data_IF_853387706182
#
_entry.id   IF_853387706182
#
_cell.length_a   1.000
_cell.length_b   1.000
_cell.length_c   1.000
_cell.angle_alpha   90.00
_cell.angle_beta   90.00
_cell.angle_gamma   90.00
#
_symmetry.space_group_name_H-M   'P 1'
#
loop_
_entity.id
_entity.type
_entity.pdbx_description
1 polymer ?
#
# COMPACT_ATOMS: atom_id res chain seq x y z
N UNK A 1 16.57 -19.54 -25.53
CA UNK A 1 15.76 -20.55 -24.51
C UNK A 1 14.60 -19.37 -24.02
N UNK A 2 14.60 -18.50 -24.56
CA UNK A 2 13.22 -17.16 -24.49
C UNK A 2 12.31 -17.36 -25.35
N UNK A 3 12.17 -18.87 -26.37
CA UNK A 3 11.24 -18.68 -27.14
C UNK A 3 9.98 -18.18 -27.11
N UNK A 4 8.98 -17.75 -27.85
CA UNK A 4 7.62 -17.59 -27.76
C UNK A 4 6.99 -18.90 -28.02
N UNK A 5 5.98 -18.95 -27.28
CA UNK A 5 4.91 -20.12 -27.44
C UNK A 5 4.22 -19.40 -28.66
N UNK A 6 4.11 -18.83 -29.26
CA UNK A 6 3.07 -18.39 -30.02
C UNK A 6 4.37 -18.15 -31.49
N UNK A 7 3.97 -19.35 -32.05
CA UNK A 7 4.32 -19.43 -33.35
C UNK A 7 4.41 -19.29 -34.68
N UNK A 8 2.68 -18.59 -34.54
CA UNK A 8 2.05 -18.50 -35.53
C UNK A 8 1.11 -17.17 -35.69
N UNK A 9 0.89 -16.65 -36.66
CA UNK A 9 -0.09 -15.14 -36.46
C UNK A 9 -1.88 -15.66 -35.66
N UNK A 10 -2.26 -17.36 -35.73
CA UNK A 10 -3.27 -17.87 -35.25
C UNK A 10 -3.05 -18.09 -33.99
N UNK A 11 -3.78 -17.90 -32.99
CA UNK A 11 -4.00 -17.99 -31.23
C UNK A 11 -4.63 -19.64 -32.04
N UNK A 12 -3.48 -20.13 -31.13
CA UNK A 12 -3.87 -21.89 -30.94
C UNK A 12 -4.82 -22.09 -29.82
N UNK A 13 -5.66 -22.79 -29.20
CA UNK A 13 -6.68 -22.43 -28.31
C UNK A 13 -5.74 -23.57 -27.08
N UNK A 14 -4.40 -23.88 -27.34
CA UNK A 14 -3.26 -25.13 -26.73
C UNK A 14 -2.45 -24.10 -25.78
N UNK A 15 -2.53 -23.01 -27.10
CA UNK A 15 -1.46 -21.86 -26.49
C UNK A 15 -2.07 -20.89 -25.63
N UNK A 16 -3.55 -20.55 -26.11
CA UNK A 16 -4.54 -19.56 -25.18
C UNK A 16 -4.57 -20.07 -23.81
N UNK A 17 -5.14 -21.49 -23.73
CA UNK A 17 -5.22 -22.40 -22.33
C UNK A 17 -3.48 -22.52 -21.62
N UNK A 18 -2.86 -22.72 -22.16
CA UNK A 18 -1.39 -22.59 -21.42
C UNK A 18 -1.01 -20.89 -20.93
N UNK A 19 -0.93 -20.15 -21.95
CA UNK A 19 -0.74 -19.12 -21.35
C UNK A 19 -1.63 -18.62 -20.19
N UNK A 20 -3.15 -18.52 -20.25
CA UNK A 20 -3.77 -18.23 -19.43
C UNK A 20 -3.94 -19.15 -17.56
N UNK A 21 -3.30 -20.57 -18.25
CA UNK A 21 -2.77 -20.76 -16.60
C UNK A 21 -1.36 -20.79 -16.15
N UNK A 22 -0.99 -20.02 -16.65
CA UNK A 22 0.69 -19.30 -16.24
C UNK A 22 0.12 -18.20 -15.59
N UNK A 23 -0.55 -17.32 -16.07
CA UNK A 23 -1.27 -15.72 -15.81
C UNK A 23 -1.96 -16.39 -14.89
N UNK A 24 -2.49 -17.31 -14.39
CA UNK A 24 -3.52 -17.24 -13.45
C UNK A 24 -2.76 -17.82 -12.37
N UNK A 25 -1.89 -18.52 -12.07
CA UNK A 25 -0.58 -19.09 -11.31
C UNK A 25 0.29 -18.32 -10.87
N UNK A 26 0.66 -17.13 -11.38
CA UNK A 26 1.22 -16.43 -11.55
C UNK A 26 0.76 -14.99 -9.98
N UNK A 27 -0.84 -14.81 -10.96
CA UNK A 27 -1.19 -14.12 -10.35
C UNK A 27 -1.63 -14.09 -8.67
N UNK A 28 -2.26 -15.83 -8.75
CA UNK A 28 -2.78 -16.45 -7.27
C UNK A 28 -1.32 -16.04 -6.45
N UNK A 29 0.16 -16.64 -6.62
CA UNK A 29 1.38 -16.44 -6.40
C UNK A 29 1.52 -15.13 -5.76
N UNK A 30 1.60 -13.64 -6.84
CA UNK A 30 1.31 -12.47 -6.31
C UNK A 30 0.63 -11.54 -5.37
N UNK A 31 -0.37 -12.26 -5.72
CA UNK A 31 -1.62 -12.12 -4.61
C UNK A 31 -1.29 -12.59 -3.19
N UNK A 32 -0.52 -14.04 -2.92
CA UNK A 32 0.02 -14.56 -1.53
C UNK A 32 0.78 -13.83 -1.50
N UNK A 33 2.01 -13.14 -2.32
CA UNK A 33 2.62 -12.07 -1.98
C UNK A 33 2.33 -11.15 -0.96
N UNK A 34 1.56 -10.39 -1.97
CA UNK A 34 0.60 -9.44 -1.44
C UNK A 34 0.30 -9.63 0.03
N UNK A 35 0.14 -10.47 0.84
CA UNK A 35 -0.33 -10.69 2.12
C UNK A 35 0.38 -11.24 2.95
N UNK A 36 1.58 -11.66 2.52
CA UNK A 36 3.09 -12.06 3.34
C UNK A 36 3.45 -10.27 4.69
N UNK A 37 3.54 -10.22 5.38
CA UNK A 37 3.35 -9.84 6.44
C UNK A 37 2.90 -8.23 6.54
N UNK A 38 1.78 -7.97 5.65
CA UNK A 38 0.89 -7.01 5.69
C UNK A 38 -0.54 -7.85 5.20
N UNK A 39 -1.00 -7.16 5.63
CA UNK A 39 -2.45 -7.76 5.51
C UNK A 39 -4.06 -6.80 4.69
N UNK A 40 -3.37 -7.13 3.51
CA UNK A 40 -3.81 -6.79 1.94
C UNK A 40 -5.45 -7.09 2.53
N UNK A 41 -6.91 -5.98 1.72
CA UNK A 41 -8.12 -6.49 1.46
C UNK A 41 -8.06 -7.60 0.84
N UNK A 42 -9.00 -8.56 1.41
CA UNK A 42 -9.45 -9.95 0.33
C UNK A 42 -9.91 -9.52 -0.94
N UNK A 43 -10.76 -8.36 -1.06
CA UNK A 43 -11.12 -8.06 -2.58
C UNK A 43 -9.81 -7.42 -3.07
N UNK A 44 -8.85 -6.57 -2.64
CA UNK A 44 -7.64 -6.40 -3.66
C UNK A 44 -6.73 -7.53 -3.98
N UNK A 45 -6.49 -9.34 -2.94
CA UNK A 45 -5.83 -9.82 -3.01
C UNK A 45 -6.37 -10.43 -4.35
N UNK A 46 -7.70 -10.71 -4.31
CA UNK A 46 -8.95 -11.59 -5.49
C UNK A 46 -8.80 -10.35 -6.91
N UNK A 47 -8.41 -9.13 -6.83
CA UNK A 47 -8.35 -7.95 -7.81
C UNK A 47 -7.00 -9.00 -8.34
N UNK A 48 -5.66 -8.39 -7.80
CA UNK A 48 -4.47 -9.18 -8.18
C UNK A 48 -4.24 -10.65 -8.88
N UNK A 49 -4.91 -11.20 -7.99
CA UNK A 49 -4.73 -12.89 -8.58
C UNK A 49 -5.15 -12.70 -10.24
N UNK A 50 -6.46 -12.26 -11.03
CA UNK A 50 -7.48 -12.16 -11.62
C UNK A 50 -6.57 -11.07 -13.01
N UNK A 51 -6.12 -10.22 -12.06
CA UNK A 51 -5.35 -8.75 -12.88
C UNK A 51 -4.76 -9.52 -14.22
N UNK A 52 -3.49 -10.47 -14.25
CA UNK A 52 -2.51 -10.81 -15.33
C UNK A 52 -3.45 -12.03 -16.19
N UNK A 53 -4.24 -12.23 -15.50
CA UNK A 53 -4.86 -13.00 -16.79
C UNK A 53 -5.94 -12.33 -18.06
N UNK A 54 -6.73 -11.15 -16.82
CA UNK A 54 -7.35 -10.18 -17.72
C UNK A 54 -6.31 -9.52 -18.62
N UNK A 55 -5.31 -8.80 -18.47
CA UNK A 55 -4.29 -8.00 -19.20
C UNK A 55 -3.42 -8.92 -20.28
N UNK A 56 -3.23 -10.51 -19.80
CA UNK A 56 -2.92 -11.55 -20.96
C UNK A 56 -3.54 -11.46 -21.98
N UNK A 57 -5.48 -11.46 -22.10
CA UNK A 57 -6.50 -11.53 -23.12
C UNK A 57 -6.59 -10.18 -24.04
N UNK A 58 -6.30 -9.52 -23.14
CA UNK A 58 -6.45 -7.90 -23.68
C UNK A 58 -4.98 -7.70 -24.64
N UNK A 59 -4.32 -8.40 -23.67
CA UNK A 59 -2.90 -8.58 -24.79
C UNK A 59 -2.89 -9.35 -26.27
N UNK A 60 -3.74 -10.48 -26.20
CA UNK A 60 -3.81 -11.29 -27.06
C UNK A 60 -4.77 -11.42 -28.20
N UNK A 61 -5.34 -10.45 -27.91
CA UNK A 61 -6.62 -9.70 -28.63
C UNK A 61 -6.29 -8.25 -29.50
N UNK A 62 -5.01 -7.53 -29.02
CA UNK A 62 -4.79 -6.68 -29.44
C UNK A 62 -3.23 -6.85 -30.39
N UNK A 63 -2.77 -8.08 -29.74
CA UNK A 63 -1.38 -8.56 -30.59
C UNK A 63 -1.52 -8.71 -32.43
N UNK A 64 -1.05 -7.57 -33.06
CA UNK A 64 -1.16 -8.00 -34.62
C UNK A 64 -2.61 -6.94 -35.03
N UNK A 65 -2.81 -6.19 -34.01
CA UNK A 65 -3.88 -5.32 -34.65
C UNK A 65 -3.54 -3.92 -34.14
N UNK A 66 -3.42 -2.74 -34.73
CA UNK A 66 -2.96 -1.87 -34.48
C UNK A 66 -4.23 -0.85 -33.60
N UNK A 67 -5.08 -0.72 -34.74
CA UNK A 67 -6.17 -0.45 -34.30
C UNK A 67 -7.39 -0.93 -33.03
N UNK A 68 -7.10 -2.11 -32.74
CA UNK A 68 -7.55 -2.96 -31.72
C UNK A 68 -6.65 -1.83 -30.40
N UNK A 69 -5.60 -2.10 -30.99
CA UNK A 69 -4.26 -1.28 -29.91
C UNK A 69 -5.26 -0.42 -29.09
N UNK A 70 -5.48 1.01 -30.08
CA UNK A 70 -6.19 2.59 -29.90
C UNK A 70 -7.25 2.09 -29.30
N UNK A 71 -8.41 1.57 -29.57
CA UNK A 71 -9.25 1.59 -29.25
C UNK A 71 -9.51 0.70 -27.84
N UNK A 72 -8.67 -0.14 -27.49
CA UNK A 72 -8.53 -0.52 -25.76
C UNK A 72 -7.70 0.19 -25.10
N UNK A 73 -6.34 0.95 -25.65
CA UNK A 73 -6.11 2.06 -25.10
C UNK A 73 -7.23 2.99 -24.47
N UNK A 74 -7.85 3.46 -25.64
CA UNK A 74 -9.09 4.45 -25.23
C UNK A 74 -9.99 4.35 -24.08
N UNK A 75 -10.29 3.12 -24.43
CA UNK A 75 -11.18 2.65 -23.55
C UNK A 75 -10.90 2.55 -21.90
N UNK A 76 -9.41 1.88 -21.44
CA UNK A 76 -9.03 2.48 -20.22
C UNK A 76 -8.89 3.47 -19.82
N UNK A 77 -8.72 4.43 -21.04
CA UNK A 77 -8.54 5.81 -20.56
C UNK A 77 -9.56 6.85 -19.88
N UNK A 78 -10.68 5.87 -20.83
CA UNK A 78 -12.19 6.22 -19.33
C UNK A 78 -12.55 5.78 -18.62
N UNK A 79 -11.62 4.64 -18.03
CA UNK A 79 -12.13 4.32 -16.67
C UNK A 79 -10.98 5.33 -15.65
N UNK A 80 -11.54 6.32 -15.03
CA UNK A 80 -11.30 6.53 -14.37
C UNK A 80 -11.06 6.11 -13.22
N UNK A 81 -10.13 5.28 -12.35
CA UNK A 81 -9.77 4.75 -11.90
C UNK A 81 -10.15 5.50 -10.48
N UNK A 82 -11.18 5.71 -9.80
CA UNK A 82 -11.58 6.88 -8.88
C UNK A 82 -11.11 6.49 -7.48
N UNK A 83 -9.81 6.53 -7.51
CA UNK A 83 -9.16 5.58 -6.33
C UNK A 83 -8.99 5.75 -4.92
N UNK A 84 -10.08 4.50 -4.68
CA UNK A 84 -9.15 4.46 -2.91
C UNK A 84 -7.86 4.48 -3.16
N UNK A 85 -7.28 5.43 -2.54
CA UNK A 85 -5.67 5.54 -1.94
C UNK A 85 -4.75 4.56 -1.64
N UNK A 86 -4.56 3.77 -2.33
CA UNK A 86 -3.79 2.29 -2.35
C UNK A 86 -2.46 2.79 -1.84
N UNK A 87 -1.64 2.04 -1.02
CA UNK A 87 -0.38 2.10 -0.75
C UNK A 87 0.53 1.92 -1.30
N UNK A 88 1.57 2.86 -1.84
CA UNK A 88 2.86 2.81 -2.71
C UNK A 88 3.23 1.17 -3.09
N UNK A 89 2.88 0.25 -2.20
CA UNK A 89 3.16 -1.44 -2.43
C UNK A 89 2.16 -1.90 -3.01
N UNK A 90 0.88 -1.29 -2.78
CA UNK A 90 -0.48 -2.26 -3.69
C UNK A 90 0.04 -1.81 -5.01
N UNK A 91 0.67 -0.37 -5.36
CA UNK A 91 0.52 0.41 -6.95
C UNK A 91 1.51 -0.87 -7.31
N UNK A 92 2.95 -0.91 -6.92
CA UNK A 92 3.79 -1.84 -7.22
C UNK A 92 3.55 -3.05 -7.44
N UNK A 93 2.77 -3.64 -6.59
CA UNK A 93 2.10 -4.97 -7.05
C UNK A 93 0.78 -5.31 -8.06
N UNK A 94 0.47 -4.41 -8.51
CA UNK A 94 -0.66 -4.08 -9.57
C UNK A 94 0.24 -3.99 -10.62
N UNK A 95 1.41 -3.21 -10.77
CA UNK A 95 2.57 -2.92 -12.01
C UNK A 95 3.00 -4.37 -12.51
N UNK A 96 3.13 -5.10 -10.88
CA UNK A 96 3.56 -6.23 -11.36
C UNK A 96 3.08 -7.16 -12.31
N UNK A 97 1.96 -7.21 -11.29
CA UNK A 97 0.87 -8.40 -11.86
C UNK A 97 0.38 -7.89 -13.90
N UNK A 98 0.14 -6.46 -14.03
CA UNK A 98 0.52 -6.14 -15.13
C UNK A 98 1.68 -6.36 -16.18
N UNK A 99 2.64 -6.53 -15.96
CA UNK A 99 4.01 -6.73 -16.44
C UNK A 99 3.78 -8.57 -16.98
N UNK A 100 3.12 -9.34 -15.70
CA UNK A 100 3.10 -10.71 -15.85
C UNK A 100 1.78 -10.92 -16.98
N UNK A 101 1.15 -10.66 -17.00
CA UNK A 101 -0.21 -10.50 -18.39
C UNK A 101 0.54 -9.64 -19.42
N UNK A 102 1.30 -8.67 -19.67
CA UNK A 102 2.13 -8.37 -20.60
C UNK A 102 2.60 -9.36 -20.76
N UNK A 103 3.66 -9.88 -20.67
CA UNK A 103 4.78 -11.00 -21.22
C UNK A 103 3.94 -12.00 -21.16
N UNK A 104 2.98 -12.70 -20.83
CA UNK A 104 1.96 -13.98 -21.08
C UNK A 104 1.24 -13.94 -22.03
N UNK A 105 1.00 -12.85 -22.65
CA UNK A 105 0.07 -12.31 -23.52
C UNK A 105 0.98 -12.15 -24.51
N UNK A 106 1.84 -11.60 -24.77
CA UNK A 106 2.56 -11.86 -26.20
C UNK A 106 3.35 -13.17 -26.41
N UNK A 107 3.19 -14.51 -25.42
CA UNK A 107 3.34 -15.46 -25.56
C UNK A 107 5.14 -15.80 -24.96
N UNK A 108 5.35 -14.67 -24.09
CA UNK A 108 6.66 -14.74 -23.24
C UNK A 108 6.26 -15.33 -21.95
N UNK A 109 5.94 -16.70 -22.06
CA UNK A 109 5.41 -17.05 -20.43
C UNK A 109 7.03 -17.40 -19.83
N UNK A 110 8.39 -17.80 -20.20
CA UNK A 110 9.24 -17.83 -19.37
C UNK A 110 9.72 -16.43 -18.99
N UNK A 111 9.91 -15.62 -19.44
CA UNK A 111 10.11 -14.51 -19.65
C UNK A 111 8.84 -14.12 -18.18
N UNK A 112 7.81 -14.51 -18.34
CA UNK A 112 7.21 -13.50 -17.68
C UNK A 112 7.68 -14.43 -15.73
N UNK A 113 7.64 -15.56 -15.62
CA UNK A 113 7.72 -16.70 -14.79
C UNK A 113 9.30 -15.91 -13.97
N UNK A 114 10.43 -15.86 -15.50
CA UNK A 114 11.59 -15.67 -14.49
C UNK A 114 11.49 -13.74 -13.95
N UNK A 115 10.76 -13.29 -14.45
CA UNK A 115 10.40 -11.86 -14.09
C UNK A 115 9.91 -11.76 -12.61
N UNK A 116 9.11 -12.58 -12.27
CA UNK A 116 7.79 -12.98 -11.20
C UNK A 116 9.00 -13.10 -10.31
N UNK A 117 9.93 -14.33 -10.52
CA UNK A 117 10.88 -14.87 -9.66
C UNK A 117 11.75 -13.95 -8.52
N UNK A 118 12.21 -12.73 -9.73
CA UNK A 118 13.15 -11.81 -9.34
C UNK A 118 12.46 -10.90 -8.59
N UNK A 119 11.52 -10.67 -9.11
CA UNK A 119 10.74 -9.65 -8.34
C UNK A 119 10.19 -10.00 -6.98
N UNK A 120 10.08 -10.60 -6.84
CA UNK A 120 9.50 -11.73 -5.70
C UNK A 120 10.51 -12.10 -4.98
N UNK A 121 11.84 -12.42 -5.05
CA UNK A 121 13.23 -12.46 -4.49
C UNK A 121 13.71 -11.32 -3.73
N UNK A 122 13.20 -9.90 -4.85
CA UNK A 122 13.87 -8.82 -4.42
C UNK A 122 13.03 -8.00 -3.20
N UNK A 123 11.74 -8.03 -3.28
CA UNK A 123 10.64 -7.86 -2.62
C UNK A 123 10.93 -8.86 -1.18
N UNK A 124 11.04 -9.68 -0.92
CA UNK A 124 11.31 -10.51 0.34
C UNK A 124 12.51 -10.19 0.93
N UNK A 125 13.50 -10.10 0.23
CA UNK A 125 15.02 -9.80 0.48
C UNK A 125 14.73 -8.18 0.87
N UNK A 126 14.03 -7.12 0.41
CA UNK A 126 13.72 -5.53 1.37
C UNK A 126 13.20 -6.27 2.58
N UNK A 127 11.63 -6.50 2.66
CA UNK A 127 11.36 -7.13 3.46
C UNK A 127 12.00 -7.83 4.94
N UNK A 128 12.99 -8.67 4.48
CA UNK A 128 14.22 -9.56 5.24
C UNK A 128 14.93 -8.21 5.69
N UNK A 129 15.40 -7.48 5.11
CA UNK A 129 16.03 -6.42 5.93
C UNK A 129 15.85 -5.86 6.14
N UNK A 130 14.46 -5.53 6.45
CA UNK A 130 13.47 -4.34 7.21
C UNK A 130 13.32 -3.01 6.47
N UNK A 131 13.72 -2.97 5.38
CA UNK A 131 14.15 -1.81 4.60
C UNK A 131 12.61 -0.57 4.51
N UNK A 132 13.17 0.35 5.06
CA UNK A 132 11.84 1.20 5.01
C UNK A 132 11.13 1.30 6.19
N UNK A 133 11.55 0.43 7.36
CA UNK A 133 10.90 -0.20 8.23
C UNK A 133 10.70 1.33 9.31
N UNK A 134 9.44 1.87 9.41
CA UNK A 134 9.20 3.15 10.04
C UNK A 134 9.23 2.41 11.77
N UNK A 135 9.65 3.26 13.04
CA UNK A 135 9.85 2.74 14.16
C UNK A 135 8.36 2.30 14.53
N UNK A 136 8.36 1.22 14.85
CA UNK A 136 7.07 0.08 15.57
C UNK A 136 6.32 0.71 16.28
N UNK A 137 7.19 1.59 17.12
CA UNK A 137 6.51 2.47 18.52
C UNK A 137 5.99 4.32 17.62
N UNK A 138 5.82 4.02 16.95
CA UNK A 138 5.30 5.67 16.44
C UNK A 138 3.93 5.78 16.06
N UNK A 139 3.52 6.49 16.64
CA UNK A 139 1.72 7.34 17.14
C UNK A 139 1.47 8.19 16.98
N UNK A 140 0.43 8.56 16.23
CA UNK A 140 -0.07 9.92 16.36
C UNK A 140 -1.39 10.12 17.56
N UNK A 141 -0.62 11.19 18.40
CA UNK A 141 -1.60 11.57 19.36
C UNK A 141 -2.27 12.73 19.33
N UNK A 142 -3.61 12.78 19.59
CA UNK A 142 -4.40 13.87 19.37
C UNK A 142 -4.53 14.30 20.41
N UNK A 143 -4.40 15.35 21.55
CA UNK A 143 -4.79 16.31 22.96
C UNK A 143 -5.84 17.45 22.54
N UNK A 144 -6.64 17.37 23.37
CA UNK A 144 -7.40 18.21 23.21
C UNK A 144 -7.00 19.29 24.33
N UNK A 145 -6.95 20.69 24.09
CA UNK A 145 -6.90 21.87 25.20
C UNK A 145 -7.76 22.89 25.85
N UNK A 146 -8.20 23.24 26.64
CA UNK A 146 -8.80 24.60 26.77
C UNK A 146 -8.46 25.77 26.18
N UNK A 147 -8.85 26.78 25.60
CA UNK A 147 -8.57 28.04 25.37
C UNK A 147 -7.42 29.14 26.44
N UNK A 148 -7.84 28.48 27.37
CA UNK A 148 -6.90 28.98 28.88
C UNK A 148 -5.85 28.69 29.16
N UNK A 149 -5.34 27.06 28.52
CA UNK A 149 -4.24 26.82 28.43
C UNK A 149 -3.26 27.19 27.38
N UNK A 150 -1.82 27.64 27.74
CA UNK A 150 -1.01 27.39 26.78
C UNK A 150 -0.26 26.00 26.57
N UNK A 151 -0.15 25.54 25.43
CA UNK A 151 0.11 24.39 25.63
C UNK A 151 1.52 24.73 24.69
N UNK A 152 2.45 25.65 24.77
CA UNK A 152 3.73 25.52 24.32
C UNK A 152 4.50 25.47 25.97
N UNK A 153 5.33 23.71 25.91
CA UNK A 153 6.05 23.30 27.25
C UNK A 153 4.73 22.75 28.01
N UNK A 154 3.56 22.40 28.07
CA UNK A 154 2.68 22.23 29.02
C UNK A 154 3.06 20.33 28.96
N UNK A 155 3.24 19.75 27.45
CA UNK A 155 3.76 18.03 28.35
C UNK A 155 5.15 17.86 27.75
N UNK A 156 6.19 18.72 27.93
CA UNK A 156 7.32 18.68 27.50
C UNK A 156 8.22 17.69 28.56
N UNK A 157 7.84 17.66 29.69
CA UNK A 157 8.26 16.58 30.93
C UNK A 157 7.56 15.29 30.63
N UNK A 158 6.62 15.30 30.21
CA UNK A 158 5.50 13.59 29.77
C UNK A 158 6.18 13.06 28.85
N UNK A 159 6.56 14.31 27.92
CA UNK A 159 7.17 13.66 26.55
C UNK A 159 8.49 12.97 26.69
N UNK A 160 9.70 14.14 27.28
CA UNK A 160 10.67 13.22 27.47
C UNK A 160 10.60 12.03 28.40
N UNK A 161 9.94 11.63 29.20
CA UNK A 161 9.65 10.30 29.86
C UNK A 161 9.28 9.43 29.57
N UNK A 162 8.32 8.98 28.57
CA UNK A 162 7.74 8.51 27.99
C UNK A 162 8.03 8.15 26.61
N UNK A 163 8.82 9.25 25.69
CA UNK A 163 8.94 9.29 24.48
C UNK A 163 10.23 8.90 23.91
N UNK A 164 10.90 8.82 22.79
CA UNK A 164 12.43 9.27 22.30
C UNK A 164 12.00 10.64 21.31
N UNK A 165 10.85 10.55 20.91
CA UNK A 165 10.94 11.98 20.10
C UNK A 165 9.32 12.27 20.03
N UNK A 166 8.89 13.81 20.01
CA UNK A 166 7.82 13.92 20.15
C UNK A 166 7.80 15.70 18.86
N UNK A 167 6.99 15.21 17.92
CA UNK A 167 6.88 16.44 16.89
C UNK A 167 5.49 16.91 16.78
N UNK A 168 5.29 18.35 17.15
CA UNK A 168 3.77 18.69 16.72
C UNK A 168 3.76 19.12 14.89
N UNK A 169 2.96 18.27 14.81
CA UNK A 169 2.64 18.63 13.36
C UNK A 169 1.42 19.43 12.79
N UNK A 170 0.63 19.35 13.71
CA UNK A 170 -0.83 20.11 13.69
C UNK A 170 -1.65 21.01 15.20
N UNK A 171 -1.71 21.90 14.67
CA UNK A 171 -2.54 22.96 15.85
C UNK A 171 -3.84 23.12 15.06
N UNK A 172 -5.03 22.66 15.54
CA UNK A 172 -5.97 22.99 14.82
C UNK A 172 -7.38 23.74 15.92
N UNK A 173 -8.12 24.72 15.91
CA UNK A 173 -8.72 25.11 16.52
C UNK A 173 -10.46 24.48 17.02
N UNK A 174 -11.13 24.04 17.42
CA UNK A 174 -12.24 23.67 17.14
C UNK A 174 -13.31 23.88 18.13
N UNK A 175 -14.58 24.00 18.06
CA UNK A 175 -15.34 24.30 18.63
C UNK A 175 -15.94 26.03 19.06
N UNK A 176 -15.63 26.83 17.68
CA UNK A 176 -15.81 27.72 17.82
C UNK A 176 -14.58 28.74 18.37
N UNK A 177 -13.42 28.01 18.42
CA UNK A 177 -11.49 28.06 19.20
C UNK A 177 -12.12 28.00 20.40
N UNK A 178 -13.02 27.29 21.02
CA UNK A 178 -12.58 27.53 23.01
C UNK A 178 -11.78 26.33 22.99
N UNK A 179 -11.43 25.65 22.19
CA UNK A 179 -10.77 24.32 22.29
C UNK A 179 -9.46 24.10 21.42
N UNK A 180 -8.47 24.00 21.83
CA UNK A 180 -7.46 23.61 20.88
C UNK A 180 -7.72 22.08 20.16
N UNK A 181 -7.03 21.51 19.43
CA UNK A 181 -6.69 19.97 18.66
C UNK A 181 -5.16 19.82 18.83
N UNK A 182 -4.16 19.31 19.34
CA UNK A 182 -3.22 19.84 19.17
C UNK A 182 -2.75 18.13 18.62
N UNK A 183 -1.90 17.80 17.71
CA UNK A 183 -1.75 16.51 16.48
C UNK A 183 -0.26 16.59 16.75
N UNK A 184 0.31 15.48 17.47
CA UNK A 184 1.63 15.04 17.69
C UNK A 184 1.68 13.83 17.05
N UNK A 185 3.57 13.88 16.49
CA UNK A 185 4.15 12.64 16.05
C UNK A 185 5.03 11.89 17.32
N UNK A 186 4.54 10.65 18.00
CA UNK A 186 5.76 10.65 19.05
C UNK A 186 6.35 9.05 19.09
N UNK A 187 7.31 9.09 19.13
CA UNK A 187 7.76 7.71 19.14
C UNK A 187 8.29 7.30 20.81
N UNK A 188 6.93 5.81 21.07
CA UNK A 188 6.96 5.94 22.26
C UNK A 188 8.86 4.64 22.73
N UNK A 189 9.25 4.85 23.78
CA UNK A 189 10.28 4.14 24.31
C UNK A 189 9.67 3.15 24.70
N UNK A 190 8.41 2.90 25.55
CA UNK A 190 8.00 1.52 25.75
C UNK A 190 6.13 1.59 25.69
N UNK A 191 5.82 0.68 24.63
CA UNK A 191 4.33 0.25 24.16
C UNK A 191 3.40 -0.11 25.30
N UNK A 192 3.96 -0.78 26.70
CA UNK A 192 3.81 -1.29 27.70
C UNK A 192 3.24 -0.02 29.03
N UNK A 193 3.87 0.33 28.58
CA UNK A 193 3.49 2.34 29.03
C UNK A 193 2.47 3.62 29.00
N UNK A 194 1.91 2.83 27.50
CA UNK A 194 0.86 3.81 27.27
C UNK A 194 -0.14 4.06 27.51
N UNK A 195 -0.50 3.39 28.70
CA UNK A 195 -1.66 3.95 29.61
C UNK A 195 -1.17 4.80 30.22
N UNK A 196 -0.26 4.46 31.58
CA UNK A 196 0.39 5.64 32.32
C UNK A 196 0.67 6.69 31.86
N UNK A 197 1.37 6.80 30.45
CA UNK A 197 1.39 7.89 29.37
C UNK A 197 0.26 8.78 29.31
N UNK A 198 -1.03 8.34 28.77
CA UNK A 198 -1.99 8.97 28.27
C UNK A 198 -2.76 9.25 29.94
N UNK A 199 -2.97 8.51 30.90
CA UNK A 199 -3.47 8.62 32.33
C UNK A 199 -2.93 10.07 32.51
N UNK A 200 -1.47 10.23 32.49
CA UNK A 200 -0.66 11.43 32.61
C UNK A 200 -1.37 13.14 32.32
N UNK A 201 -1.12 12.75 30.83
CA UNK A 201 -1.50 13.54 30.17
C UNK A 201 -2.90 14.19 30.35
N UNK A 202 -3.87 13.28 30.47
CA UNK A 202 -5.06 13.49 31.09
C UNK A 202 -5.52 14.15 32.00
N UNK A 203 -4.45 14.19 33.00
CA UNK A 203 -4.11 14.95 34.75
C UNK A 203 -4.09 16.43 34.30
N UNK A 204 -3.22 16.54 33.00
CA UNK A 204 -3.00 18.16 32.18
C UNK A 204 -3.66 18.78 31.17
N UNK A 205 -4.73 18.27 30.42
CA UNK A 205 -5.37 18.54 30.10
C UNK A 205 -6.66 19.10 30.14
N UNK A 206 -7.42 18.78 31.44
CA UNK A 206 -8.36 19.12 32.08
C UNK A 206 -9.27 17.73 31.75
N UNK A 207 -8.94 16.97 31.40
CA UNK A 207 -9.62 15.75 31.55
C UNK A 207 -10.22 15.65 29.88
N UNK A 208 -9.87 16.43 28.90
CA UNK A 208 -10.51 16.53 27.60
C UNK A 208 -10.33 15.33 26.83
N UNK A 209 -10.48 15.61 25.72
CA UNK A 209 -10.46 14.17 24.77
C UNK A 209 -9.08 14.57 24.28
N UNK A 210 -8.50 12.79 24.11
CA UNK A 210 -7.07 12.43 23.57
C UNK A 210 -7.84 10.73 22.64
N UNK A 211 -6.73 11.08 21.97
CA UNK A 211 -6.47 10.35 20.74
C UNK A 211 -5.47 9.67 20.58
N UNK A 212 -5.16 8.25 20.85
CA UNK A 212 -3.73 7.74 20.55
C UNK A 212 -3.93 6.56 19.31
N UNK A 213 -3.62 6.53 18.30
CA UNK A 213 -3.39 5.54 17.17
C UNK A 213 -2.23 5.29 16.56
N UNK A 214 -2.11 4.52 15.70
CA UNK A 214 -1.20 4.25 14.85
C UNK A 214 -1.23 5.11 13.45
N UNK A 215 -0.11 5.92 13.36
CA UNK A 215 -0.13 6.82 12.15
C UNK A 215 -0.98 6.40 10.77
N UNK A 216 -2.28 7.24 10.34
CA UNK A 216 -2.74 6.72 9.39
C UNK A 216 -1.79 7.23 8.07
N UNK A 217 -0.80 6.39 7.35
CA UNK A 217 0.22 6.78 6.12
C UNK A 217 -0.66 7.97 5.41
N UNK A 218 -1.19 8.80 5.88
CA UNK A 218 -1.63 9.86 4.47
C UNK A 218 0.04 9.51 3.35
N UNK A 219 -0.44 8.48 3.06
CA UNK A 219 0.72 8.76 1.22
C UNK A 219 0.22 10.22 0.94
N UNK A 220 0.75 11.22 0.72
CA UNK A 220 0.14 12.62 -0.39
C UNK A 220 0.87 12.41 -1.52
N UNK A 221 -0.26 11.58 -2.47
CA UNK A 221 -0.05 11.78 -4.10
C UNK A 221 0.33 13.25 -4.16
#
# INVERSE_FOLDING_TARGET
MLDTIITSSEITLTAFLLCTGISLTLGVLTALLSQFREKSSQSFAIALAMLPAVVQVIIMLVNGNIGTGVAVAGAFGLVRFRSASGSAREISLIFLAMAIGLATGMGYSAAAVLFFVIMAAFLLLLQALRFGAGAENVRTLKITIGESQDYDGLFDDLFRQYTISSELERVKTSNMGTLYELEYRVVLKDEHRLKAFLDELRCRNGNLNIVCGRPVVREAL
#
